data_IF_491105885731
#
_entry.id   IF_491105885731
#
_cell.length_a   1.000
_cell.length_b   1.000
_cell.length_c   1.000
_cell.angle_alpha   90.00
_cell.angle_beta   90.00
_cell.angle_gamma   90.00
#
_symmetry.space_group_name_H-M   'P 1'
#
loop_
_entity.id
_entity.type
_entity.pdbx_description
1 polymer ?
#
# COMPACT_ATOMS: atom_id res chain seq x y z
N UNK A 1 -35.62 10.05 -7.41
CA UNK A 1 -33.93 11.02 -7.62
C UNK A 1 -33.07 9.72 -7.57
N UNK A 2 -32.18 9.69 -8.32
CA UNK A 2 -31.27 8.76 -8.39
C UNK A 2 -30.17 8.82 -7.54
N UNK A 3 -29.86 8.66 -6.43
CA UNK A 3 -28.73 8.41 -5.31
C UNK A 3 -27.22 8.06 -6.31
N UNK A 4 -26.50 8.90 -6.35
CA UNK A 4 -24.99 8.72 -7.22
C UNK A 4 -24.84 8.08 -5.71
N UNK A 5 -23.85 6.65 -5.99
CA UNK A 5 -23.03 6.02 -5.58
C UNK A 5 -21.50 6.33 -5.34
N UNK A 6 -21.01 6.98 -4.02
CA UNK A 6 -19.69 7.26 -3.81
C UNK A 6 -18.98 6.43 -2.70
N UNK A 7 -17.25 6.48 -3.20
CA UNK A 7 -16.47 5.98 -2.61
C UNK A 7 -15.46 6.82 -2.17
N UNK A 8 -14.84 6.18 -1.20
CA UNK A 8 -13.52 7.31 -0.65
C UNK A 8 -12.50 6.82 -0.95
N UNK A 9 -11.42 7.21 -1.32
CA UNK A 9 -9.88 6.91 -1.41
C UNK A 9 -9.14 8.00 -0.93
N UNK A 10 -7.95 7.51 -0.66
CA UNK A 10 -7.06 8.58 0.00
C UNK A 10 -6.40 9.70 -1.45
N UNK A 11 -5.69 10.37 -1.33
CA UNK A 11 -4.96 10.87 -2.96
C UNK A 11 -3.58 10.10 -2.43
N UNK A 12 -3.20 9.52 -3.29
CA UNK A 12 -1.53 9.05 -2.98
C UNK A 12 -0.53 10.01 -3.03
N UNK A 13 -0.49 11.13 -3.42
CA UNK A 13 -0.09 12.56 -3.50
C UNK A 13 0.70 13.28 -2.25
N UNK A 14 -1.01 13.22 -1.80
CA UNK A 14 -0.86 14.14 -0.44
C UNK A 14 -1.67 13.58 1.08
N UNK A 15 -2.24 12.17 0.68
CA UNK A 15 -2.66 11.72 1.69
C UNK A 15 -4.46 11.79 2.20
N UNK A 16 -5.07 12.95 1.75
CA UNK A 16 -6.35 13.31 2.07
C UNK A 16 -7.39 12.10 1.41
N UNK A 17 -8.39 12.02 2.46
CA UNK A 17 -9.52 11.37 2.71
C UNK A 17 -10.05 11.92 1.00
N UNK A 18 -10.37 11.61 -0.10
CA UNK A 18 -11.46 12.24 -0.95
C UNK A 18 -12.84 11.44 -1.52
N UNK A 19 -13.98 11.94 -1.87
CA UNK A 19 -15.35 11.50 -2.36
C UNK A 19 -15.19 11.71 -3.69
N UNK A 20 -15.13 10.04 -3.66
CA UNK A 20 -15.15 10.08 -5.43
C UNK A 20 -16.94 9.58 -5.81
N UNK A 21 -17.28 9.56 -7.11
CA UNK A 21 -18.19 9.07 -7.19
C UNK A 21 -17.69 7.90 -8.23
N UNK A 22 -18.50 6.76 -8.21
CA UNK A 22 -18.40 5.42 -8.45
C UNK A 22 -18.62 5.27 -9.92
N UNK A 23 -18.93 6.38 -10.39
CA UNK A 23 -19.24 7.18 -11.82
C UNK A 23 -17.81 7.33 -12.63
N UNK A 24 -16.83 7.93 -11.53
CA UNK A 24 -15.71 8.18 -12.21
C UNK A 24 -14.75 6.66 -11.99
N UNK A 25 -14.88 5.93 -11.64
CA UNK A 25 -14.00 4.24 -10.80
C UNK A 25 -13.69 3.86 -12.70
N UNK A 26 -12.12 4.04 -12.26
CA UNK A 26 -10.96 3.82 -13.42
C UNK A 26 -10.93 4.69 -14.56
N UNK A 27 -10.89 5.90 -13.98
CA UNK A 27 -10.63 7.43 -14.92
C UNK A 27 -9.69 8.08 -13.85
N UNK A 28 -8.76 8.89 -14.52
CA UNK A 28 -7.96 9.68 -14.14
C UNK A 28 -8.36 10.82 -13.70
N UNK A 29 -8.09 11.25 -12.14
CA UNK A 29 -8.83 12.21 -11.53
C UNK A 29 -7.60 13.33 -11.13
N UNK A 30 -8.12 14.67 -11.06
CA UNK A 30 -6.86 15.67 -10.40
C UNK A 30 -7.35 15.78 -9.10
N UNK A 31 -6.11 15.56 -8.05
CA UNK A 31 -6.74 16.15 -6.37
C UNK A 31 -6.62 17.92 -6.71
N UNK A 32 -7.82 18.14 -5.77
CA UNK A 32 -8.09 19.86 -5.93
C UNK A 32 -7.19 20.08 -4.96
N UNK A 33 -5.91 19.60 -4.27
CA UNK A 33 -5.64 20.17 -3.39
C UNK A 33 -3.85 20.26 -3.44
N UNK A 34 -3.83 19.20 -4.18
CA UNK A 34 -2.32 18.97 -4.39
C UNK A 34 -2.11 19.48 -5.82
N UNK A 35 -3.13 19.41 -6.92
CA UNK A 35 -3.04 18.84 -8.24
C UNK A 35 -2.36 18.03 -8.69
N UNK A 36 -2.29 17.12 -8.03
CA UNK A 36 -1.94 15.95 -8.28
C UNK A 36 -2.57 14.73 -9.52
N UNK A 37 -2.19 14.12 -10.40
CA UNK A 37 -3.28 13.02 -10.88
C UNK A 37 -2.82 11.62 -10.62
N UNK A 38 -4.16 10.92 -10.60
CA UNK A 38 -4.33 9.99 -9.47
C UNK A 38 -5.43 9.12 -10.18
N UNK A 39 -5.95 7.90 -10.34
CA UNK A 39 -6.62 6.90 -10.97
C UNK A 39 -7.42 6.51 -10.04
N UNK A 40 -9.24 6.94 -10.15
CA UNK A 40 -10.25 6.47 -9.38
C UNK A 40 -9.96 4.81 -9.17
N UNK A 41 -9.32 4.28 -8.52
CA UNK A 41 -9.22 2.87 -8.29
C UNK A 41 -10.11 2.52 -6.65
N UNK A 42 -11.01 1.44 -7.00
CA UNK A 42 -11.14 0.81 -5.53
C UNK A 42 -10.53 0.06 -4.88
N UNK A 43 -10.03 0.66 -3.23
CA UNK A 43 -9.55 0.15 -2.64
C UNK A 43 -9.64 -1.41 -2.61
N UNK A 44 -10.86 -2.10 -2.50
CA UNK A 44 -11.07 -3.70 -2.38
C UNK A 44 -10.33 -4.10 -3.81
N UNK A 45 -9.88 -3.85 -4.84
CA UNK A 45 -9.35 -4.40 -5.82
C UNK A 45 -7.87 -4.11 -6.26
N UNK A 46 -7.11 -3.71 -5.52
CA UNK A 46 -5.89 -3.15 -4.96
C UNK A 46 -5.12 -4.64 -4.89
N UNK A 47 -4.56 -5.51 -5.31
CA UNK A 47 -3.82 -6.72 -4.70
C UNK A 47 -2.88 -6.00 -3.74
N UNK A 48 -2.94 -6.47 -2.62
CA UNK A 48 -2.03 -6.43 -1.85
C UNK A 48 -0.45 -6.29 -1.83
N UNK A 49 -0.24 -5.22 -3.08
CA UNK A 49 1.38 -4.81 -3.17
C UNK A 49 2.33 -5.16 -2.40
N UNK A 50 2.11 -5.62 -0.84
CA UNK A 50 3.34 -5.75 0.29
C UNK A 50 3.59 -7.08 0.17
N UNK A 51 2.88 -8.31 -0.08
CA UNK A 51 3.37 -9.52 0.05
C UNK A 51 4.22 -10.32 -0.27
N UNK A 52 4.89 -10.05 -1.79
CA UNK A 52 6.39 -10.20 -2.09
C UNK A 52 7.44 -9.69 -1.50
N UNK A 53 7.25 -8.24 -1.05
CA UNK A 53 8.24 -7.41 -0.42
C UNK A 53 8.47 -8.25 1.01
N UNK A 54 7.21 -7.87 1.57
CA UNK A 54 7.82 -8.65 3.01
C UNK A 54 7.79 -10.58 3.19
N UNK A 55 7.69 -11.41 2.09
CA UNK A 55 8.30 -12.75 2.01
C UNK A 55 10.02 -12.41 1.97
N UNK A 56 10.27 -11.76 1.71
CA UNK A 56 11.70 -11.33 1.23
C UNK A 56 12.14 -10.88 2.30
N UNK A 57 11.88 -9.89 3.25
CA UNK A 57 11.98 -9.91 4.48
C UNK A 57 12.51 -10.11 5.46
N UNK A 58 11.56 -11.64 5.27
CA UNK A 58 10.99 -12.97 6.59
C UNK A 58 12.50 -13.38 6.55
N UNK A 59 12.81 -13.70 4.63
CA UNK A 59 13.35 -15.08 4.91
C UNK A 59 14.70 -13.97 5.09
N UNK A 60 14.85 -13.36 4.86
CA UNK A 60 16.25 -12.62 5.18
C UNK A 60 16.51 -12.34 7.00
N UNK A 61 15.27 -12.06 7.32
CA UNK A 61 15.76 -12.26 9.12
C UNK A 61 16.30 -13.68 9.87
N UNK A 62 15.61 -14.54 9.23
CA UNK A 62 15.69 -15.87 9.36
C UNK A 62 16.91 -16.51 9.43
N UNK A 63 17.77 -15.79 8.37
CA UNK A 63 18.96 -16.32 7.65
C UNK A 63 20.03 -15.53 9.16
N UNK A 64 19.66 -14.12 9.72
CA UNK A 64 20.51 -13.20 10.21
C UNK A 64 20.65 -13.86 11.60
N UNK A 65 19.20 -14.82 11.91
CA UNK A 65 19.08 -15.23 13.54
C UNK A 65 20.10 -16.49 13.50
N UNK A 66 19.83 -17.13 12.09
CA UNK A 66 20.27 -18.64 12.29
C UNK A 66 22.17 -18.30 12.67
N UNK A 67 22.34 -17.66 11.79
CA UNK A 67 23.86 -16.80 11.78
C UNK A 67 25.11 -16.59 12.76
N UNK A 68 23.96 -15.93 13.65
CA UNK A 68 24.57 -15.49 15.23
C UNK A 68 24.40 -16.91 16.36
N UNK A 69 24.23 -17.79 15.78
CA UNK A 69 24.32 -18.68 17.26
C UNK A 69 25.80 -19.51 17.30
N UNK A 70 26.86 -19.47 16.33
CA UNK A 70 27.74 -20.41 16.42
C UNK A 70 29.44 -19.73 16.75
N UNK A 71 28.81 -18.33 17.63
CA UNK A 71 30.18 -17.56 18.28
C UNK A 71 30.63 -17.70 19.35
N UNK A 72 29.59 -18.93 20.40
CA UNK A 72 29.99 -19.04 21.74
C UNK A 72 31.15 -19.92 22.30
N UNK A 73 31.89 -20.62 21.65
CA UNK A 73 32.33 -21.46 22.40
C UNK A 73 34.41 -21.28 21.82
N UNK A 74 34.64 -20.09 22.71
CA UNK A 74 35.98 -20.16 22.60
C UNK A 74 36.35 -19.55 24.39
N UNK A 75 36.17 -19.89 25.74
CA UNK A 75 37.08 -19.73 26.68
C UNK A 75 37.89 -20.52 26.67
N UNK A 76 39.60 -20.32 26.31
CA UNK A 76 40.99 -20.95 26.76
C UNK A 76 41.77 -20.13 26.78
#
# INVERSE_FOLDING_TARGET
MSRATYFVQECPTCGRMLQIRVEYLGKTLVCQHCRGEFDARDPATLPPAANLSNSMLLDRAEQLLGSGVDGRLRVS
#
